data_IF_811177914367
#
_entry.id   IF_811177914367
#
_cell.length_a   1.000
_cell.length_b   1.000
_cell.length_c   1.000
_cell.angle_alpha   90.00
_cell.angle_beta   90.00
_cell.angle_gamma   90.00
#
_symmetry.space_group_name_H-M   'P 1'
#
loop_
_entity.id
_entity.type
_entity.pdbx_description
1 polymer ?
#
# COMPACT_ATOMS: atom_id res chain seq x y z
N UNK A 1 -22.22 0.35 -8.23
CA UNK A 1 -22.75 -1.38 -7.51
C UNK A 1 -22.06 -1.38 -5.66
N UNK A 2 -23.70 -1.08 -5.06
CA UNK A 2 -23.40 -1.07 -3.59
C UNK A 2 -23.87 -2.47 -3.02
N UNK A 3 -22.69 -3.04 -2.11
CA UNK A 3 -22.78 -4.14 -1.30
C UNK A 3 -23.34 -3.81 0.13
N UNK A 4 -24.92 -4.21 0.30
CA UNK A 4 -24.93 -4.54 1.83
C UNK A 4 -24.38 -5.31 2.81
N UNK A 5 -23.08 -6.31 2.14
CA UNK A 5 -22.85 -7.40 3.26
C UNK A 5 -21.31 -7.39 2.15
N UNK A 6 -20.03 -6.88 2.73
CA UNK A 6 -19.06 -7.01 2.48
C UNK A 6 -18.03 -7.83 3.60
N UNK A 7 -17.13 -9.15 3.44
CA UNK A 7 -16.49 -9.77 4.52
C UNK A 7 -15.19 -9.70 3.60
N UNK A 8 -14.03 -9.23 4.79
CA UNK A 8 -12.52 -9.06 4.20
C UNK A 8 -11.92 -9.78 5.25
N UNK A 9 -11.09 -10.70 5.06
CA UNK A 9 -10.48 -11.24 5.85
C UNK A 9 -8.76 -11.42 5.57
N UNK A 10 -7.80 -10.73 6.56
CA UNK A 10 -6.58 -10.93 5.81
C UNK A 10 -5.51 -11.05 7.04
N UNK A 11 -4.65 -11.71 6.56
CA UNK A 11 -3.48 -12.07 7.77
C UNK A 11 -2.10 -11.62 7.42
N UNK A 12 -1.44 -9.95 7.94
CA UNK A 12 -0.39 -9.54 8.07
C UNK A 12 1.07 -10.17 8.49
N UNK A 13 1.26 -11.07 7.94
CA UNK A 13 2.59 -11.97 7.87
C UNK A 13 3.52 -11.39 7.65
N UNK A 14 4.96 -11.93 8.35
CA UNK A 14 6.14 -10.89 7.84
C UNK A 14 6.37 -9.61 8.94
N UNK A 15 5.54 -9.43 10.07
CA UNK A 15 5.71 -8.36 10.56
C UNK A 15 6.42 -8.34 11.99
N UNK A 16 8.17 -8.16 12.09
CA UNK A 16 8.78 -8.21 13.08
C UNK A 16 8.64 -7.16 14.17
N UNK A 17 8.79 -7.82 15.06
CA UNK A 17 8.55 -6.59 16.63
C UNK A 17 9.83 -6.21 16.23
N UNK A 18 9.31 -4.47 16.34
CA UNK A 18 10.31 -2.95 16.44
C UNK A 18 10.74 -2.57 15.47
N UNK A 19 9.83 -2.77 14.61
CA UNK A 19 10.29 -2.59 12.93
C UNK A 19 9.05 -1.29 12.66
N UNK A 20 8.04 -1.19 13.31
CA UNK A 20 6.81 -0.62 12.99
C UNK A 20 5.66 -1.51 12.26
N UNK A 21 4.80 -2.47 12.44
CA UNK A 21 4.10 -3.10 11.84
C UNK A 21 3.25 -2.94 10.67
N UNK A 22 4.22 -2.54 9.75
CA UNK A 22 3.56 -1.37 8.36
C UNK A 22 3.88 -2.69 7.09
N UNK A 23 2.45 -2.37 6.47
CA UNK A 23 1.88 -3.22 5.01
C UNK A 23 1.37 -2.46 4.14
N UNK A 24 1.46 -2.95 2.95
CA UNK A 24 0.41 -1.81 2.25
C UNK A 24 -0.85 -2.29 2.28
N UNK A 25 -1.88 -1.40 1.62
CA UNK A 25 -3.61 -1.72 2.09
C UNK A 25 -4.11 -1.17 0.50
N UNK A 26 -5.22 -1.79 -0.14
CA UNK A 26 -5.95 -1.40 -1.20
C UNK A 26 -7.10 -1.58 -0.86
N UNK A 27 -8.37 -1.06 -0.57
CA UNK A 27 -9.87 -1.44 -0.64
C UNK A 27 -10.08 -0.86 -1.40
N UNK A 28 -11.67 -1.67 -1.29
CA UNK A 28 -12.62 -1.18 -2.09
C UNK A 28 -13.94 -0.72 -1.66
N UNK A 29 -13.47 0.03 -0.18
CA UNK A 29 -14.42 0.44 0.07
C UNK A 29 -13.76 2.10 1.04
N UNK A 30 -14.55 3.15 1.48
CA UNK A 30 -13.86 4.14 2.52
C UNK A 30 -14.24 3.62 4.07
N UNK A 31 -13.08 4.23 4.52
CA UNK A 31 -13.10 3.81 5.96
C UNK A 31 -12.64 5.56 7.06
N UNK A 32 -13.79 5.45 7.80
CA UNK A 32 -13.43 6.88 8.75
C UNK A 32 -12.36 6.31 9.44
N UNK A 33 -11.73 7.67 10.19
CA UNK A 33 -11.03 7.39 11.59
C UNK A 33 -11.59 6.25 12.60
N UNK A 34 -13.06 6.46 12.90
CA UNK A 34 -13.47 5.40 14.15
C UNK A 34 -13.37 3.78 13.49
N UNK A 35 -13.99 3.53 12.12
CA UNK A 35 -13.04 2.17 11.13
C UNK A 35 -12.47 1.16 11.20
N UNK A 36 -10.75 2.93 10.89
CA UNK A 36 -9.67 2.59 11.00
C UNK A 36 -9.54 1.85 12.62
N UNK A 37 -9.63 2.63 13.41
CA UNK A 37 -9.40 2.18 14.70
C UNK A 37 -10.34 0.73 15.18
N UNK A 38 -11.14 0.41 15.00
CA UNK A 38 -12.77 -0.15 14.84
C UNK A 38 -11.33 -1.86 14.88
N UNK A 39 -11.39 -1.60 13.35
CA UNK A 39 -10.56 -2.90 12.04
C UNK A 39 -9.03 -3.16 13.14
N UNK A 40 -8.21 -2.19 13.13
CA UNK A 40 -6.97 -2.19 13.48
C UNK A 40 -6.44 -1.88 14.45
N UNK A 41 -7.15 -1.47 15.43
CA UNK A 41 -6.32 -1.15 16.69
C UNK A 41 -6.53 0.46 17.10
N UNK A 42 -6.79 0.87 18.04
CA UNK A 42 -6.69 2.47 18.78
C UNK A 42 -5.31 2.84 17.88
N UNK A 43 -4.23 2.38 18.09
CA UNK A 43 -3.29 3.10 18.07
C UNK A 43 -2.57 3.01 15.96
N UNK A 44 -3.59 2.06 15.42
CA UNK A 44 -3.44 2.15 13.98
C UNK A 44 -3.26 3.42 13.23
N UNK A 45 -2.26 3.27 12.60
CA UNK A 45 -1.85 4.39 11.78
C UNK A 45 -2.04 4.16 10.26
N UNK A 46 -2.75 5.02 9.24
CA UNK A 46 -2.87 5.51 7.98
C UNK A 46 -2.08 6.17 7.49
N UNK A 47 -1.20 6.02 6.16
CA UNK A 47 -0.46 7.07 5.19
C UNK A 47 -0.96 6.54 3.92
N UNK A 48 -0.91 7.96 3.64
CA UNK A 48 -0.55 7.99 1.77
C UNK A 48 0.69 8.17 1.55
N UNK A 49 1.26 7.68 0.51
CA UNK A 49 1.76 8.09 -0.19
C UNK A 49 2.20 9.41 -1.06
N UNK A 50 3.12 10.41 -0.57
CA UNK A 50 3.16 11.78 -1.34
C UNK A 50 3.82 12.15 -2.10
N UNK A 51 5.19 11.70 -1.56
CA UNK A 51 6.37 12.09 -2.46
C UNK A 51 7.27 11.09 -2.82
N UNK A 52 8.20 11.25 -3.66
CA UNK A 52 9.29 10.21 -3.85
C UNK A 52 10.34 11.32 -3.91
N UNK A 53 11.50 10.90 -3.27
CA UNK A 53 13.07 11.80 -3.28
C UNK A 53 14.36 10.63 -3.68
N UNK A 54 14.68 10.61 -4.99
CA UNK A 54 15.42 9.99 -5.55
C UNK A 54 16.63 10.11 -5.38
N UNK A 55 17.30 11.17 -4.60
CA UNK A 55 18.61 11.75 -4.32
C UNK A 55 18.61 11.02 -2.60
N UNK A 56 18.14 11.57 -2.23
CA UNK A 56 17.54 10.63 -0.37
C UNK A 56 17.38 9.09 -0.59
N UNK A 57 16.92 8.93 -1.64
CA UNK A 57 16.69 7.28 -1.67
C UNK A 57 15.10 7.01 -0.80
N UNK A 58 14.18 8.10 -0.40
CA UNK A 58 12.96 7.89 0.62
C UNK A 58 11.83 8.47 -0.51
N UNK A 59 10.88 7.40 -0.02
CA UNK A 59 9.49 7.27 -0.33
C UNK A 59 8.60 8.24 1.06
N UNK A 60 8.19 9.36 1.03
CA UNK A 60 7.17 10.11 2.17
C UNK A 60 5.72 9.88 2.15
N UNK A 61 5.90 9.06 3.46
CA UNK A 61 3.80 9.05 3.85
C UNK A 61 3.87 10.40 4.68
N UNK A 62 2.22 10.41 4.65
CA UNK A 62 1.60 11.23 5.23
C UNK A 62 0.75 10.68 5.90
N UNK A 63 0.45 11.43 7.60
CA UNK A 63 -0.85 10.64 7.82
C UNK A 63 -1.73 11.04 7.48
N UNK A 64 -2.93 10.00 7.38
CA UNK A 64 -4.26 10.42 7.46
C UNK A 64 -5.71 9.84 8.17
N UNK A 65 -6.52 10.33 8.44
CA UNK A 65 -7.40 9.48 9.47
C UNK A 65 -8.80 9.27 8.49
N UNK A 66 -8.80 8.90 7.32
CA UNK A 66 -9.32 8.51 6.44
C UNK A 66 -8.97 8.02 5.06
N UNK A 67 -9.82 6.65 4.73
CA UNK A 67 -9.27 6.35 3.60
C UNK A 67 -10.32 6.04 2.48
N UNK A 68 -10.22 6.22 1.44
CA UNK A 68 -10.84 5.92 0.36
C UNK A 68 -10.84 5.11 -0.42
N UNK A 69 -11.84 4.24 -1.19
CA UNK A 69 -11.65 3.34 -2.01
C UNK A 69 -11.00 3.33 -3.26
N UNK A 70 -10.44 2.38 -3.55
CA UNK A 70 -9.83 2.57 -4.72
C UNK A 70 -8.24 3.42 -4.60
N UNK A 71 -7.55 3.79 -3.66
CA UNK A 71 -6.81 4.48 -3.27
C UNK A 71 -5.57 3.47 -2.41
N UNK A 72 -4.83 3.34 -3.26
CA UNK A 72 -3.49 2.55 -2.10
C UNK A 72 -2.87 3.51 -0.50
N UNK A 73 -2.60 2.91 0.15
CA UNK A 73 -2.40 2.97 1.50
C UNK A 73 -1.19 2.19 2.05
N UNK A 74 -0.19 2.60 2.86
CA UNK A 74 0.84 2.00 4.08
C UNK A 74 -0.11 1.78 5.26
N UNK A 75 -0.44 0.95 5.96
CA UNK A 75 -0.91 0.58 6.87
C UNK A 75 0.35 0.37 8.14
N UNK A 76 -0.05 0.99 9.43
CA UNK A 76 0.91 0.86 10.34
C UNK A 76 0.29 0.14 11.53
N UNK A 77 0.20 -1.21 12.18
CA UNK A 77 -0.58 -2.13 13.00
C UNK A 77 0.59 -1.21 14.02
N UNK A 78 -0.67 -1.24 15.60
CA UNK A 78 -0.18 -1.34 16.60
C UNK A 78 1.30 -2.02 17.18
N UNK A 79 2.04 -2.32 18.18
CA UNK A 79 2.93 -3.04 18.21
C UNK A 79 2.67 -4.33 19.27
N UNK A 80 1.38 -3.98 19.71
CA UNK A 80 0.57 -5.34 20.55
C UNK A 80 -0.05 -6.23 19.06
N UNK A 81 -0.24 -5.53 18.15
CA UNK A 81 -1.00 -6.69 17.15
C UNK A 81 -0.13 -7.92 17.17
N UNK A 82 -1.39 -8.85 17.25
CA UNK A 82 -1.01 -10.60 17.45
C UNK A 82 -1.56 -10.73 15.57
N UNK A 83 -0.71 -11.71 15.17
CA UNK A 83 -0.82 -11.68 13.66
C UNK A 83 -1.85 -12.61 13.81
N UNK A 84 -3.09 -12.21 14.16
CA UNK A 84 -4.12 -13.35 14.04
C UNK A 84 -5.35 -13.60 13.20
N UNK A 85 -4.80 -12.22 12.45
CA UNK A 85 -5.46 -11.68 10.90
C UNK A 85 -6.33 -10.45 11.53
N UNK A 86 -7.25 -10.23 10.40
CA UNK A 86 -8.37 -9.04 10.34
C UNK A 86 -9.31 -9.58 9.68
N UNK A 87 -10.36 -9.91 9.92
CA UNK A 87 -11.80 -10.47 9.52
C UNK A 87 -12.40 -8.58 9.49
N UNK A 88 -13.21 -7.92 8.52
CA UNK A 88 -14.25 -6.85 8.89
C UNK A 88 -15.71 -7.23 7.95
N UNK A 89 -16.37 -7.73 8.93
CA UNK A 89 -17.95 -7.39 8.55
C UNK A 89 -18.73 -6.29 8.80
N UNK A 90 -19.47 -5.73 7.37
CA UNK A 90 -19.85 -4.21 7.37
C UNK A 90 -21.73 -4.25 7.39
N UNK A 91 -22.26 -5.34 7.55
CA UNK A 91 -23.04 -5.56 8.08
C UNK A 91 -23.70 -4.33 8.88
N UNK A 92 -23.31 -4.52 9.71
CA UNK A 92 -23.59 -3.08 11.12
C UNK A 92 -23.29 -1.81 10.75
N UNK A 93 -22.15 -1.65 9.82
CA UNK A 93 -21.33 -0.51 9.35
C UNK A 93 -22.21 0.66 8.53
N UNK A 94 -23.37 0.06 7.44
CA UNK A 94 -23.52 0.52 6.26
C UNK A 94 -22.40 0.94 5.80
N UNK A 95 -21.00 0.82 5.46
CA UNK A 95 -19.89 0.87 4.56
C UNK A 95 -20.51 1.22 2.72
N UNK A 96 -20.53 1.92 2.47
CA UNK A 96 -20.73 2.07 0.86
C UNK A 96 -19.43 1.40 0.21
N UNK A 97 -19.77 0.36 -0.35
CA UNK A 97 -18.77 -0.31 -0.92
C UNK A 97 -18.69 0.02 -2.26
N UNK A 98 -17.76 0.12 -2.68
CA UNK A 98 -17.61 0.47 -4.74
C UNK A 98 -16.83 -1.06 -5.06
N UNK A 99 -17.63 -1.39 -6.14
CA UNK A 99 -16.74 -2.30 -6.97
C UNK A 99 -16.29 -1.64 -8.19
N UNK A 100 -14.66 -1.83 -8.01
CA UNK A 100 -13.70 -1.44 -9.21
C UNK A 100 -14.28 -2.47 -10.12
N UNK A 101 -14.84 -2.11 -11.32
CA UNK A 101 -14.32 -3.04 -12.53
C UNK A 101 -12.67 -3.11 -12.53
N UNK A 102 -11.99 -2.31 -12.48
CA UNK A 102 -11.11 -2.13 -12.74
C UNK A 102 -9.88 -3.12 -11.59
N UNK A 103 -9.00 -4.20 -12.25
CA UNK A 103 -8.24 -4.58 -11.57
C UNK A 103 -7.11 -3.95 -10.61
N UNK A 104 -6.90 -2.71 -11.04
CA UNK A 104 -5.80 -1.78 -10.53
C UNK A 104 -6.45 -0.65 -10.33
N UNK A 105 -5.66 0.45 -9.58
CA UNK A 105 -5.69 1.74 -9.33
C UNK A 105 -4.52 2.39 -9.22
N UNK A 106 -4.40 3.66 -9.44
CA UNK A 106 -2.64 4.14 -9.09
C UNK A 106 -3.29 5.87 -8.55
N UNK A 107 -2.33 5.83 -7.41
CA UNK A 107 -2.01 7.46 -7.24
C UNK A 107 -0.85 7.61 -7.68
N UNK A 108 -0.58 9.32 -8.49
CA UNK A 108 0.41 10.08 -8.44
C UNK A 108 1.35 10.22 -7.67
N UNK A 109 2.59 10.05 -7.42
CA UNK A 109 3.73 10.19 -6.57
C UNK A 109 4.60 11.82 -7.26
N UNK A 110 4.41 12.84 -6.64
CA UNK A 110 5.40 13.62 -6.96
C UNK A 110 6.65 13.59 -6.49
N UNK A 111 7.63 14.19 -6.87
CA UNK A 111 8.87 14.70 -6.56
C UNK A 111 9.05 16.40 -6.22
N UNK A 112 9.33 16.77 -4.83
CA UNK A 112 9.81 18.20 -5.03
C UNK A 112 10.05 18.74 -6.29
N UNK A 113 11.10 18.24 -6.71
CA UNK A 113 11.95 18.78 -7.94
C UNK A 113 11.07 18.80 -9.29
N UNK A 114 10.44 17.56 -9.40
CA UNK A 114 10.69 17.52 -11.42
C UNK A 114 8.70 16.98 -11.61
N UNK A 115 7.80 17.02 -10.38
CA UNK A 115 6.78 16.75 -10.87
C UNK A 115 6.41 15.55 -10.83
N UNK A 116 5.31 14.57 -11.42
CA UNK A 116 5.00 13.19 -11.43
C UNK A 116 6.58 12.29 -11.32
N UNK A 117 6.60 11.75 -10.41
CA UNK A 117 7.98 10.75 -10.36
C UNK A 117 7.38 9.28 -10.66
N UNK A 118 6.57 8.88 -10.13
CA UNK A 118 6.05 7.67 -10.35
C UNK A 118 4.56 7.36 -9.88
N UNK A 119 3.94 6.38 -9.33
CA UNK A 119 2.54 5.74 -9.20
C UNK A 119 2.52 4.68 -7.67
N UNK A 120 2.01 4.91 -6.93
CA UNK A 120 1.17 3.80 -6.02
C UNK A 120 0.37 2.86 -6.40
N UNK A 121 0.32 1.51 -7.09
CA UNK A 121 -0.56 0.76 -7.34
C UNK A 121 -0.69 0.02 -6.98
N UNK A 122 -2.60 -0.19 -6.56
CA UNK A 122 -2.83 -1.32 -5.36
C UNK A 122 -3.95 -1.93 -6.74
N UNK A 123 -3.60 -3.39 -6.31
CA UNK A 123 -4.68 -4.95 -6.79
C UNK A 123 -5.53 -5.03 -6.31
N UNK A 124 -6.33 -5.58 -6.89
CA UNK A 124 -7.44 -6.32 -6.09
C UNK A 124 -7.68 -8.25 -6.79
N UNK A 125 -6.88 -8.36 -7.48
CA UNK A 125 -6.43 -10.22 -7.70
C UNK A 125 -4.78 -10.43 -7.87
N UNK A 126 -4.87 -11.56 -7.83
CA UNK A 126 -3.41 -12.03 -7.30
C UNK A 126 -3.33 -11.27 -9.01
N UNK A 127 -1.72 -10.65 -8.72
CA UNK A 127 -0.99 -9.73 -9.67
C UNK A 127 0.33 -10.52 -10.03
N UNK A 128 0.71 -11.32 -10.91
CA UNK A 128 2.15 -11.13 -11.18
C UNK A 128 2.76 -10.66 -12.16
N UNK A 129 3.37 -9.63 -11.91
CA UNK A 129 4.44 -8.74 -12.62
C UNK A 129 5.89 -9.56 -12.52
N UNK A 130 5.83 -9.77 -14.24
CA UNK A 130 7.56 -10.46 -14.51
C UNK A 130 7.97 -8.90 -15.39
N UNK A 131 9.65 -8.86 -15.59
CA UNK A 131 9.87 -8.48 -16.75
C UNK A 131 9.30 -7.70 -17.82
N UNK A 132 8.77 -9.00 -18.37
CA UNK A 132 7.91 -8.65 -19.91
C UNK A 132 6.46 -7.87 -19.95
N UNK A 133 6.33 -7.77 -18.81
CA UNK A 133 5.41 -6.54 -18.29
C UNK A 133 5.65 -5.60 -17.96
N UNK A 134 6.72 -5.53 -18.05
CA UNK A 134 7.47 -4.09 -17.45
C UNK A 134 7.12 -3.06 -18.00
N UNK A 135 5.86 -1.71 -17.86
CA UNK A 135 6.26 -0.78 -18.70
C UNK A 135 7.56 -0.38 -19.02
N UNK A 136 7.79 0.61 -20.18
CA UNK A 136 9.05 0.92 -20.46
C UNK A 136 8.78 2.64 -19.89
N UNK A 137 9.84 2.70 -18.94
CA UNK A 137 10.12 3.59 -18.77
C UNK A 137 9.63 3.89 -16.92
N UNK A 138 9.59 2.39 -16.43
CA UNK A 138 9.57 2.81 -14.97
C UNK A 138 10.39 1.26 -14.58
N UNK A 139 10.59 1.72 -12.93
CA UNK A 139 11.47 0.71 -12.03
C UNK A 139 10.26 0.59 -10.66
N UNK A 140 10.28 -0.88 -10.65
CA UNK A 140 9.37 -1.33 -10.06
C UNK A 140 9.47 -1.77 -8.50
N UNK A 141 8.99 -1.23 -7.38
CA UNK A 141 9.05 -1.72 -5.83
C UNK A 141 8.33 -2.16 -5.47
N UNK A 142 8.26 -3.37 -4.18
CA UNK A 142 7.15 -4.02 -3.22
C UNK A 142 8.01 -3.37 -2.37
N UNK A 143 6.92 -3.14 -1.26
CA UNK A 143 7.18 -3.06 0.06
C UNK A 143 7.64 -4.11 0.97
N UNK A 144 8.88 -4.20 1.79
CA UNK A 144 9.34 -5.38 2.42
C UNK A 144 8.76 -4.90 3.90
N UNK A 145 8.02 -5.71 4.49
CA UNK A 145 7.54 -5.35 6.11
C UNK A 145 8.46 -6.28 7.08
N UNK A 146 9.67 -7.05 6.20
CA UNK A 146 10.35 -7.19 7.20
C UNK A 146 11.87 -6.55 7.08
N UNK A 147 12.25 -5.89 6.41
CA UNK A 147 13.11 -5.28 6.23
C UNK A 147 13.25 -3.94 6.39
N UNK A 148 12.70 -3.72 7.94
CA UNK A 148 12.75 -1.80 8.04
C UNK A 148 12.30 -0.88 7.00
N UNK A 149 11.07 -1.18 6.89
CA UNK A 149 9.72 -0.67 5.95
C UNK A 149 10.36 0.27 4.48
N UNK A 150 11.17 -1.09 3.99
CA UNK A 150 11.95 -0.81 2.48
C UNK A 150 10.88 -0.70 1.22
N UNK A 151 10.79 -0.15 0.71
CA UNK A 151 10.55 -0.56 -0.66
C UNK A 151 11.76 -1.11 -1.66
N UNK A 152 11.42 -2.40 -2.03
CA UNK A 152 12.50 -3.12 -2.86
C UNK A 152 12.66 -3.09 -4.27
N UNK A 153 13.63 -3.11 -4.83
CA UNK A 153 13.65 -3.27 -6.41
C UNK A 153 13.29 -4.46 -6.95
N UNK A 154 12.51 -4.54 -7.68
CA UNK A 154 11.95 -5.97 -8.21
C UNK A 154 13.06 -6.64 -9.31
N UNK A 155 14.13 -8.04 -8.58
CA UNK A 155 14.97 -8.69 -9.06
C UNK A 155 14.45 -9.48 -10.21
N UNK A 156 15.27 -9.57 -11.49
CA UNK A 156 14.69 -10.32 -12.62
C UNK A 156 13.93 -11.35 -12.54
N UNK A 157 12.95 -11.62 -11.14
CA UNK A 157 12.40 -12.96 -11.23
C UNK A 157 10.68 -11.98 -10.88
N UNK A 158 10.81 -11.17 -11.05
CA UNK A 158 9.79 -10.28 -11.26
C UNK A 158 9.13 -10.31 -9.51
N UNK A 159 7.58 -9.59 -9.07
CA UNK A 159 6.92 -10.25 -7.88
C UNK A 159 5.86 -10.61 -7.73
N UNK A 160 5.07 -11.21 -7.13
CA UNK A 160 3.78 -11.49 -6.86
C UNK A 160 3.10 -10.93 -5.93
N UNK A 161 1.93 -10.53 -6.28
CA UNK A 161 0.88 -9.87 -5.30
C UNK A 161 -0.67 -10.10 -5.10
N UNK A 162 -0.78 -10.62 -3.86
CA UNK A 162 -2.13 -10.95 -3.66
C UNK A 162 -2.95 -9.79 -3.50
N UNK A 163 -4.14 -10.07 -3.62
CA UNK A 163 -5.41 -9.32 -3.64
C UNK A 163 -5.33 -7.84 -2.21
N UNK A 164 -5.45 -6.80 -2.56
CA UNK A 164 -5.57 -5.79 -1.56
C UNK A 164 -4.27 -5.09 -1.22
N UNK A 165 -3.01 -5.74 -2.36
CA UNK A 165 -2.13 -4.89 -1.91
C UNK A 165 -1.56 -3.86 -2.61
N UNK A 166 -0.40 -3.36 -1.99
CA UNK A 166 0.33 -1.98 -3.39
C UNK A 166 1.51 -2.70 -3.60
N UNK A 167 1.64 -1.24 -4.79
CA UNK A 167 3.67 -1.36 -5.15
C UNK A 167 3.73 0.22 -5.51
N UNK A 168 5.05 0.32 -6.12
CA UNK A 168 5.81 1.41 -6.23
C UNK A 168 6.24 1.02 -7.73
N UNK A 169 5.70 1.99 -8.63
CA UNK A 169 6.05 2.13 -9.99
C UNK A 169 6.78 3.55 -9.90
N UNK A 170 8.46 3.89 -10.18
CA UNK A 170 8.98 5.24 -10.19
C UNK A 170 9.97 5.55 -11.65
N UNK A 171 9.69 6.42 -11.99
CA UNK A 171 9.99 6.41 -13.53
C UNK A 171 11.45 6.08 -13.36
N UNK A 172 11.99 5.76 -14.47
CA UNK A 172 12.79 5.12 -14.61
C UNK A 172 14.23 6.02 -14.59
N UNK A 173 15.30 6.08 -13.68
CA UNK A 173 16.67 7.05 -13.74
C UNK A 173 17.63 6.14 -14.49
N UNK A 174 18.53 6.99 -15.33
CA UNK A 174 19.80 6.36 -15.76
C UNK A 174 20.45 5.13 -15.09
N UNK A 175 20.17 5.54 -13.59
CA UNK A 175 20.52 4.39 -12.48
C UNK A 175 19.51 3.71 -11.98
N UNK A 176 18.94 2.37 -11.90
CA UNK A 176 17.80 2.03 -10.76
C UNK A 176 18.31 2.18 -9.87
N UNK A 177 17.40 2.25 -8.55
CA UNK A 177 17.86 2.32 -7.55
C UNK A 177 17.48 0.84 -6.87
N UNK A 178 18.20 0.42 -6.02
CA UNK A 178 17.97 -0.44 -5.14
C UNK A 178 16.92 -0.42 -4.22
N UNK A 179 16.28 0.32 -3.68
CA UNK A 179 16.00 0.27 -2.35
C UNK A 179 15.40 1.60 -2.47
N UNK A 180 14.06 2.08 -1.62
CA UNK A 180 13.73 3.45 -0.91
C UNK A 180 13.03 3.47 0.23
N UNK A 181 13.61 4.08 1.29
CA UNK A 181 13.09 3.83 2.74
C UNK A 181 11.83 5.02 2.62
N UNK A 182 10.97 4.13 3.29
CA UNK A 182 9.59 4.60 3.80
C UNK A 182 10.11 5.70 5.02
N UNK A 183 9.68 6.91 4.80
CA UNK A 183 9.74 7.71 5.83
C UNK A 183 8.28 8.39 6.22
N UNK A 184 8.09 9.19 7.06
CA UNK A 184 6.79 9.75 7.80
C UNK A 184 7.34 10.88 7.87
N UNK A 185 6.50 12.19 7.35
CA UNK A 185 6.54 13.64 8.05
C UNK A 185 5.62 13.72 8.67
#
# INVERSE_FOLDING_TARGET
ITWDNFSWNRRFLGMSEGSGKRNTIFLPFTMNENQIKTIFGTEAKIYSITSVNTNDLTVTGTPVTQTYYNVPYILELPKTWKNDGVSYDNKEDKLVTYYSKYDSKYTDIKSPEKGTQGQFVGVYKFTNITPEKYEKGYDYYGYDANRYGKFNFFSKNGARFKPFRAYLRINKSANSKPFYYFVVN
#
